data_IF_881189251502
#
_entry.id   IF_881189251502
#
_cell.length_a   1.000
_cell.length_b   1.000
_cell.length_c   1.000
_cell.angle_alpha   90.00
_cell.angle_beta   90.00
_cell.angle_gamma   90.00
#
_symmetry.space_group_name_H-M   'P 1'
#
loop_
_entity.id
_entity.type
_entity.pdbx_description
1 polymer ?
#
# COMPACT_ATOMS: atom_id res chain seq x y z
N UNK A 1 -7.09 -11.65 22.51
CA UNK A 1 -7.16 -9.73 22.61
C UNK A 1 -7.53 -9.56 21.10
N UNK A 2 -8.80 -9.46 20.87
CA UNK A 2 -9.32 -9.46 19.88
C UNK A 2 -9.82 -7.51 19.59
N UNK A 3 -9.13 -6.96 18.64
CA UNK A 3 -8.93 -5.74 17.68
C UNK A 3 -10.18 -5.56 16.66
N UNK A 4 -10.74 -5.26 16.93
CA UNK A 4 -12.33 -4.74 16.23
C UNK A 4 -11.39 -3.79 15.61
N UNK A 5 -10.89 -3.27 14.06
CA UNK A 5 -10.96 -1.89 13.69
C UNK A 5 -12.53 -1.50 12.90
N UNK A 6 -12.67 -0.14 14.05
CA UNK A 6 -13.63 0.53 13.25
C UNK A 6 -13.62 0.86 11.73
N UNK A 7 -14.12 1.01 10.74
CA UNK A 7 -14.96 1.55 9.47
C UNK A 7 -15.24 2.34 9.97
N UNK A 8 -15.04 3.75 10.15
CA UNK A 8 -15.68 5.41 9.65
C UNK A 8 -16.23 5.36 8.98
N UNK A 9 -17.20 5.31 8.31
CA UNK A 9 -17.93 6.01 6.75
C UNK A 9 -17.99 7.33 6.96
N UNK A 10 -17.52 8.33 6.63
CA UNK A 10 -18.15 9.79 6.56
C UNK A 10 -18.72 9.85 5.13
N UNK A 11 -19.88 10.10 4.85
CA UNK A 11 -20.62 10.28 3.66
C UNK A 11 -20.37 11.95 2.80
N UNK A 12 -19.36 11.98 2.02
CA UNK A 12 -18.68 13.17 1.89
C UNK A 12 -18.69 13.31 0.14
N UNK A 13 -19.69 13.70 -0.64
CA UNK A 13 -19.81 14.59 -2.06
C UNK A 13 -19.68 13.50 -2.83
N UNK A 14 -21.30 12.62 -3.67
CA UNK A 14 -20.84 12.02 -5.09
C UNK A 14 -20.32 13.10 -5.96
N UNK A 15 -19.07 12.60 -6.34
CA UNK A 15 -18.57 13.04 -7.63
C UNK A 15 -19.05 12.26 -8.93
N UNK A 16 -19.83 12.34 -9.29
CA UNK A 16 -20.23 12.07 -10.61
C UNK A 16 -19.80 10.73 -11.55
N UNK A 17 -19.23 9.63 -10.57
CA UNK A 17 -18.80 8.47 -10.50
C UNK A 17 -19.82 7.55 -11.21
N UNK A 18 -19.99 7.22 -12.58
CA UNK A 18 -20.76 5.77 -12.74
C UNK A 18 -20.52 4.84 -11.31
N UNK A 19 -21.43 4.53 -10.62
CA UNK A 19 -21.34 3.36 -10.22
C UNK A 19 -20.54 2.04 -10.63
N UNK A 20 -19.48 1.75 -10.15
CA UNK A 20 -18.89 0.86 -10.99
C UNK A 20 -20.01 -0.56 -11.10
N UNK A 21 -20.06 -0.81 -12.74
CA UNK A 21 -20.81 -1.86 -12.27
C UNK A 21 -20.60 -3.09 -11.83
N UNK A 22 -21.57 -4.42 -11.55
CA UNK A 22 -21.16 -5.15 -10.61
C UNK A 22 -20.06 -6.08 -10.73
N UNK A 23 -19.87 -6.26 -12.24
CA UNK A 23 -18.56 -6.91 -12.87
C UNK A 23 -17.38 -6.04 -12.73
N UNK A 24 -17.56 -4.80 -12.80
CA UNK A 24 -16.80 -3.84 -12.48
C UNK A 24 -15.88 -3.92 -11.32
N UNK A 25 -16.67 -3.98 -10.09
CA UNK A 25 -16.64 -4.13 -8.56
C UNK A 25 -15.73 -5.58 -8.52
N UNK A 26 -16.34 -6.84 -8.83
CA UNK A 26 -15.61 -7.88 -8.84
C UNK A 26 -14.30 -8.14 -9.66
N UNK A 27 -14.35 -7.67 -10.45
CA UNK A 27 -12.67 -7.79 -11.14
C UNK A 27 -11.65 -6.69 -9.99
N UNK A 28 -12.11 -5.59 -9.71
CA UNK A 28 -11.47 -5.17 -8.66
C UNK A 28 -11.08 -5.95 -7.39
N UNK A 29 -12.34 -6.23 -6.75
CA UNK A 29 -12.21 -7.61 -5.53
C UNK A 29 -11.13 -8.01 -5.72
N UNK A 30 -11.07 -9.03 -6.96
CA UNK A 30 -10.56 -10.40 -7.34
C UNK A 30 -8.96 -9.43 -7.55
N UNK A 31 -8.82 -8.27 -8.01
CA UNK A 31 -7.03 -7.84 -8.60
C UNK A 31 -6.55 -7.60 -7.04
N UNK A 32 -7.54 -6.62 -5.65
CA UNK A 32 -7.08 -6.46 -4.35
C UNK A 32 -6.43 -7.95 -3.59
N UNK A 33 -7.68 -8.85 -4.14
CA UNK A 33 -6.86 -10.02 -3.49
C UNK A 33 -6.11 -10.69 -3.59
N UNK A 34 -5.17 -10.89 -5.21
CA UNK A 34 -4.36 -11.00 -5.83
C UNK A 34 -3.37 -10.46 -5.34
N UNK A 35 -3.07 -8.78 -5.05
CA UNK A 35 -2.14 -7.93 -4.92
C UNK A 35 -2.19 -8.59 -3.32
N UNK A 36 -2.77 -8.55 -2.56
CA UNK A 36 -3.04 -8.64 -1.04
C UNK A 36 -1.99 -10.37 -1.09
N UNK A 37 -2.72 -11.55 -1.73
CA UNK A 37 -2.04 -12.72 -1.61
C UNK A 37 -0.49 -12.51 -1.91
N UNK A 38 -0.33 -11.82 -3.00
CA UNK A 38 1.47 -11.72 -3.64
C UNK A 38 2.26 -10.90 -2.40
N UNK A 39 1.75 -9.97 -1.92
CA UNK A 39 2.39 -9.30 -0.79
C UNK A 39 2.69 -9.97 0.32
N UNK A 40 1.57 -10.77 0.59
CA UNK A 40 1.88 -11.43 1.92
C UNK A 40 2.79 -12.98 1.90
N UNK A 41 2.82 -13.44 0.53
CA UNK A 41 3.65 -14.51 -0.04
C UNK A 41 5.04 -13.59 -0.37
N UNK A 42 5.32 -12.89 -0.65
CA UNK A 42 6.55 -12.39 -0.48
C UNK A 42 7.16 -11.93 0.83
N UNK A 43 5.90 -11.26 1.73
CA UNK A 43 6.69 -11.10 3.03
C UNK A 43 7.16 -12.69 3.88
N UNK A 44 6.10 -13.92 3.38
CA UNK A 44 6.50 -14.88 4.27
C UNK A 44 7.93 -15.56 3.90
N UNK A 45 8.38 -15.23 2.30
CA UNK A 45 9.12 -15.78 1.98
C UNK A 45 10.48 -14.89 2.15
N UNK A 46 10.06 -13.71 2.16
CA UNK A 46 11.54 -12.21 2.26
C UNK A 46 11.38 -11.96 3.71
N UNK A 47 10.79 -12.49 4.28
CA UNK A 47 10.66 -11.18 5.38
C UNK A 47 11.79 -11.01 6.47
N UNK A 48 12.36 -12.61 6.35
CA UNK A 48 13.60 -12.59 7.72
C UNK A 48 14.92 -11.62 6.73
N UNK A 49 14.81 -11.35 5.22
CA UNK A 49 15.78 -10.90 4.25
C UNK A 49 15.97 -9.53 4.23
N UNK A 50 14.09 -8.84 4.46
CA UNK A 50 14.03 -7.34 4.70
C UNK A 50 13.75 -6.86 5.86
N UNK A 51 14.88 -5.26 5.86
CA UNK A 51 14.54 -4.58 6.89
C UNK A 51 13.31 -4.30 7.23
N UNK A 52 12.54 -3.36 8.13
CA UNK A 52 11.42 -2.55 8.36
C UNK A 52 11.37 -1.48 7.09
N UNK A 53 10.33 -1.32 7.13
CA UNK A 53 9.91 0.10 6.07
C UNK A 53 10.92 1.14 6.03
N UNK A 54 11.20 1.37 4.64
CA UNK A 54 11.93 2.95 4.88
C UNK A 54 10.74 4.08 4.35
N UNK A 55 9.58 4.18 4.60
CA UNK A 55 8.66 5.26 4.46
C UNK A 55 8.15 5.57 5.38
N UNK A 56 8.62 7.33 5.37
CA UNK A 56 8.00 7.87 6.42
C UNK A 56 6.65 7.83 6.39
N UNK A 57 5.94 7.99 8.05
CA UNK A 57 4.71 7.95 8.30
C UNK A 57 3.89 8.67 7.95
N UNK A 58 3.69 9.88 7.45
CA UNK A 58 3.29 11.02 6.14
C UNK A 58 3.41 10.76 4.95
N UNK A 59 4.04 9.61 4.54
CA UNK A 59 3.85 8.90 3.49
C UNK A 59 3.45 7.75 3.06
N UNK A 60 3.20 6.95 4.17
CA UNK A 60 2.81 5.45 4.17
C UNK A 60 1.53 5.49 3.60
N UNK A 61 0.91 6.42 4.21
CA UNK A 61 -0.76 6.96 4.18
C UNK A 61 -0.99 8.06 3.27
N UNK A 62 -1.02 8.09 2.03
CA UNK A 62 -1.02 9.59 1.48
C UNK A 62 -2.23 9.82 1.02
N UNK A 63 -3.12 11.51 0.92
CA UNK A 63 -4.11 11.59 0.38
C UNK A 63 -3.61 12.94 -0.36
N UNK A 64 -4.26 13.52 -1.89
CA UNK A 64 -4.18 15.02 -2.31
C UNK A 64 -4.70 15.56 -1.46
N UNK A 65 -4.57 17.05 -1.49
CA UNK A 65 -5.59 18.16 -0.92
C UNK A 65 -6.46 17.93 -1.43
N UNK A 66 -6.82 17.62 -2.63
CA UNK A 66 -8.17 18.03 -3.80
C UNK A 66 -8.77 16.29 -3.26
N UNK A 67 -8.71 15.52 -2.81
CA UNK A 67 -9.48 14.74 -1.92
C UNK A 67 -9.52 13.38 -3.34
N UNK A 68 -9.63 13.62 -4.00
CA UNK A 68 -9.01 12.33 -5.75
C UNK A 68 -8.41 11.74 -5.79
N UNK A 69 -6.98 11.69 -4.64
CA UNK A 69 -6.22 10.58 -4.62
C UNK A 69 -5.86 9.98 -3.64
N UNK A 70 -6.41 8.81 -3.03
CA UNK A 70 -5.43 8.40 -2.14
C UNK A 70 -4.81 6.61 -2.15
N UNK A 71 -3.72 6.47 -1.09
CA UNK A 71 -2.93 5.18 -1.45
C UNK A 71 -2.13 5.36 -0.15
N UNK A 72 -1.64 4.33 -0.07
CA UNK A 72 -0.46 3.69 0.63
C UNK A 72 0.71 3.05 -0.28
N UNK A 73 2.18 3.42 0.31
CA UNK A 73 3.28 2.77 0.15
C UNK A 73 4.06 2.11 1.09
N UNK A 74 4.71 0.95 0.70
CA UNK A 74 5.52 0.38 1.62
C UNK A 74 6.88 -0.40 0.53
N UNK A 75 7.74 -0.15 1.17
CA UNK A 75 9.11 0.19 0.82
C UNK A 75 9.96 -0.45 1.33
N UNK A 76 10.57 -1.68 1.60
CA UNK A 76 11.37 -2.46 2.20
C UNK A 76 12.91 -2.94 1.54
N UNK A 77 14.04 -2.43 1.79
CA UNK A 77 15.57 -2.96 1.61
C UNK A 77 15.74 -4.48 2.20
N UNK A 78 16.64 -4.54 1.06
CA UNK A 78 17.60 -6.20 1.44
C UNK A 78 18.07 -6.20 2.73
N UNK A 79 18.30 -6.61 3.66
CA UNK A 79 19.55 -6.73 4.84
C UNK A 79 20.77 -6.93 3.60
N UNK A 80 22.21 -6.67 4.42
CA UNK A 80 23.14 -6.17 4.23
C UNK A 80 23.92 -7.69 3.76
N UNK A 81 24.01 -7.81 2.21
CA UNK A 81 24.39 -8.92 1.92
C UNK A 81 23.52 -10.16 0.98
N UNK A 82 22.52 -9.08 0.84
CA UNK A 82 21.35 -9.27 -0.24
C UNK A 82 22.17 -9.17 -1.70
N UNK A 83 22.46 -9.63 -2.43
CA UNK A 83 22.46 -9.98 -3.65
C UNK A 83 21.98 -8.78 -4.59
N UNK A 84 22.29 -7.64 -4.74
CA UNK A 84 21.61 -6.59 -5.22
C UNK A 84 21.88 -5.21 -4.29
N UNK A 85 22.63 -5.06 -2.96
CA UNK A 85 22.79 -3.93 -2.33
C UNK A 85 24.14 -3.60 -2.80
N UNK A 86 24.40 -2.95 -4.04
CA UNK A 86 25.69 -2.14 -4.34
C UNK A 86 24.96 -0.62 -5.42
N UNK A 87 24.24 -0.04 -4.22
CA UNK A 87 23.35 1.00 -4.44
C UNK A 87 22.42 1.29 -2.64
N UNK A 88 23.37 2.42 -3.08
CA UNK A 88 22.56 3.69 -1.68
C UNK A 88 21.23 4.48 -2.47
N UNK A 89 20.56 3.49 -2.78
CA UNK A 89 19.34 4.49 -2.82
C UNK A 89 18.47 5.22 -2.09
N UNK A 90 18.67 6.12 -1.76
CA UNK A 90 18.67 7.43 -0.40
C UNK A 90 17.07 7.36 -1.12
N UNK A 91 16.21 7.20 -1.13
CA UNK A 91 14.57 7.49 -1.81
C UNK A 91 14.24 8.57 -1.29
N UNK A 92 15.09 10.08 -1.76
CA UNK A 92 14.82 11.38 -1.08
C UNK A 92 13.60 11.59 -1.60
N UNK A 93 12.61 11.97 -1.33
CA UNK A 93 11.38 12.55 -1.68
C UNK A 93 11.29 14.22 -1.88
N UNK A 94 11.18 14.34 -3.11
CA UNK A 94 11.99 15.98 -3.43
C UNK A 94 10.15 16.73 -2.42
N UNK A 95 10.47 17.84 -2.27
CA UNK A 95 9.41 18.73 -1.70
C UNK A 95 8.74 19.80 -2.84
#
# INVERSE_FOLDING_TARGET
>A
MSAAVRASLVPGAASASSAPSEMELEVVVAHREVAWALASQAEAQLGVRLLPSAVPTDTAEFRNGTGNAVGSLDVRRGVPGSTGCAGDLDFRIPE
#
